data_IF_829001576117
#
_entry.id   IF_829001576117
#
_cell.length_a   1.000
_cell.length_b   1.000
_cell.length_c   1.000
_cell.angle_alpha   90.00
_cell.angle_beta   90.00
_cell.angle_gamma   90.00
#
_symmetry.space_group_name_H-M   'P 1'
#
loop_
_entity.id
_entity.type
_entity.pdbx_description
1 polymer ?
#
# COMPACT_ATOMS: atom_id res chain seq x y z
N UNK A 1 12.10 13.12 -5.20
CA UNK A 1 12.49 11.57 -6.36
C UNK A 1 13.62 11.83 -5.32
N UNK A 2 13.88 10.81 -4.36
CA UNK A 2 15.17 9.76 -3.98
C UNK A 2 15.61 9.16 -4.64
N UNK A 3 16.84 8.96 -4.77
CA UNK A 3 17.74 7.86 -5.15
C UNK A 3 18.17 6.99 -4.32
N UNK A 4 17.42 6.03 -3.60
CA UNK A 4 18.07 5.00 -3.00
C UNK A 4 17.55 3.75 -3.61
N UNK A 5 17.96 3.25 -4.26
CA UNK A 5 18.63 1.66 -5.03
C UNK A 5 17.83 0.74 -4.47
N UNK A 6 16.28 0.38 -5.21
CA UNK A 6 16.33 -0.77 -5.02
C UNK A 6 15.07 -1.10 -6.10
N UNK A 7 15.97 -1.37 -7.77
CA UNK A 7 15.45 -1.61 -8.72
C UNK A 7 15.05 -2.90 -8.63
N UNK A 8 13.19 -3.09 -8.80
CA UNK A 8 12.81 -4.49 -9.27
C UNK A 8 12.73 -5.96 -8.80
N UNK A 9 11.37 -5.59 -8.09
CA UNK A 9 10.60 -6.61 -7.80
C UNK A 9 11.15 -7.43 -6.39
N UNK A 10 9.73 -7.99 -5.83
CA UNK A 10 8.67 -7.89 -5.64
C UNK A 10 7.58 -7.33 -4.37
N UNK A 11 6.77 -6.62 -4.01
CA UNK A 11 6.08 -6.84 -2.13
C UNK A 11 5.94 -7.85 -2.45
N UNK A 12 6.50 -8.65 -0.93
CA UNK A 12 6.46 -9.99 -0.82
C UNK A 12 4.73 -10.54 -0.97
N UNK A 13 3.65 -11.69 -0.75
CA UNK A 13 2.70 -11.94 -0.81
C UNK A 13 1.75 -11.20 0.76
N UNK A 14 3.33 -10.97 1.42
CA UNK A 14 2.70 -10.59 2.90
C UNK A 14 2.56 -8.98 3.25
N UNK A 15 3.53 -8.71 2.53
CA UNK A 15 3.85 -7.58 2.13
C UNK A 15 2.66 -6.58 1.42
N UNK A 16 2.63 -6.98 0.14
CA UNK A 16 1.37 -6.71 -0.69
C UNK A 16 0.18 -6.92 0.22
N UNK A 17 -0.25 -7.69 0.88
CA UNK A 17 -1.76 -8.10 1.20
C UNK A 17 -1.56 -6.78 2.48
N UNK A 18 -0.57 -6.52 3.15
CA UNK A 18 -0.28 -5.73 4.18
C UNK A 18 -0.73 -4.19 3.92
N UNK A 19 -0.08 -3.70 2.79
CA UNK A 19 -0.68 -2.43 2.04
C UNK A 19 -1.54 -2.47 1.94
N UNK A 20 -2.56 -3.46 1.24
CA UNK A 20 -3.56 -3.80 0.82
C UNK A 20 -4.75 -3.57 1.79
N UNK A 21 -4.37 -4.07 2.98
CA UNK A 21 -5.38 -4.53 4.20
C UNK A 21 -5.32 -2.60 4.88
N UNK A 22 -3.99 -2.52 5.36
CA UNK A 22 -3.87 -0.64 6.01
C UNK A 22 -4.56 0.24 5.40
N UNK A 23 -4.28 -0.06 3.30
CA UNK A 23 -5.35 0.79 2.89
C UNK A 23 -6.91 1.16 2.63
N UNK A 24 -7.26 0.00 2.63
CA UNK A 24 -9.13 -0.84 2.83
C UNK A 24 -9.13 0.12 4.51
N UNK A 25 -8.50 0.03 5.46
CA UNK A 25 -8.98 0.57 6.86
C UNK A 25 -8.74 1.73 6.70
N UNK A 26 -8.20 2.55 6.07
CA UNK A 26 -8.14 3.47 5.56
C UNK A 26 -9.32 4.64 5.07
N UNK A 27 -9.93 4.05 3.81
CA UNK A 27 -10.80 4.07 3.23
C UNK A 27 -11.85 3.80 3.77
N UNK A 28 -12.04 3.01 5.01
CA UNK A 28 -13.33 2.83 5.82
C UNK A 28 -13.43 3.77 6.79
N UNK A 29 -12.43 4.44 7.42
CA UNK A 29 -12.21 5.35 8.16
C UNK A 29 -12.45 7.03 7.20
N UNK A 30 -12.96 6.84 5.86
CA UNK A 30 -13.63 7.81 5.44
C UNK A 30 -12.12 8.69 4.37
N UNK A 31 -10.86 8.02 4.63
CA UNK A 31 -10.15 8.49 4.07
C UNK A 31 -10.28 8.67 2.44
N UNK A 32 -9.90 9.82 1.55
CA UNK A 32 -10.01 10.01 0.40
C UNK A 32 -9.44 9.09 -0.68
N UNK A 33 -10.27 8.66 -1.89
CA UNK A 33 -10.32 7.86 -2.90
C UNK A 33 -9.28 8.53 -3.72
N UNK A 34 -8.22 7.85 -4.23
CA UNK A 34 -7.37 8.46 -5.35
C UNK A 34 -7.74 7.98 -6.78
N UNK A 35 -8.42 6.86 -6.94
CA UNK A 35 -8.80 6.75 -8.28
C UNK A 35 -10.11 6.94 -8.54
N UNK A 36 -10.87 6.82 -9.59
CA UNK A 36 -11.79 6.51 -10.45
C UNK A 36 -12.80 5.21 -9.84
N UNK A 37 -13.79 5.35 -8.87
CA UNK A 37 -14.30 4.35 -8.59
C UNK A 37 -15.34 3.70 -9.98
N UNK A 38 -15.48 2.55 -10.37
CA UNK A 38 -16.52 2.17 -11.42
C UNK A 38 -17.85 2.03 -10.36
N UNK A 39 -18.87 1.98 -10.86
CA UNK A 39 -20.10 2.09 -10.43
C UNK A 39 -20.47 0.69 -9.75
N UNK A 40 -20.54 1.07 -8.57
CA UNK A 40 -21.31 -0.30 -7.45
C UNK A 40 -20.11 -0.94 -6.46
N UNK A 41 -19.09 -0.15 -6.79
CA UNK A 41 -17.22 -1.00 -5.95
C UNK A 41 -17.75 0.03 -4.35
N UNK A 42 -18.66 -0.40 -3.34
CA UNK A 42 -18.61 0.23 -2.45
C UNK A 42 -17.39 -0.42 -1.03
N UNK A 43 -17.09 -1.65 -1.40
CA UNK A 43 -15.85 -2.08 -0.47
C UNK A 43 -14.76 -1.85 -0.44
N UNK A 44 -14.34 -1.25 1.28
CA UNK A 44 -12.82 -0.60 0.88
C UNK A 44 -11.57 -1.64 0.41
N UNK A 45 -12.08 -2.67 0.56
CA UNK A 45 -10.72 -3.88 0.49
C UNK A 45 -10.43 -3.82 -1.03
N UNK A 46 -11.82 -3.46 -2.10
CA UNK A 46 -11.29 -3.91 -3.74
C UNK A 46 -11.17 -2.22 -4.45
N UNK A 47 -11.67 -1.37 -3.52
CA UNK A 47 -10.88 0.03 -3.91
C UNK A 47 -9.51 0.02 -3.45
N UNK A 48 -9.10 -0.44 -2.35
CA UNK A 48 -7.51 -0.71 -1.89
C UNK A 48 -7.11 -1.38 -2.82
N UNK A 49 -7.53 -2.25 -3.72
CA UNK A 49 -7.00 -3.00 -4.76
C UNK A 49 -6.69 -2.39 -6.11
N UNK A 50 -7.99 -1.95 -6.28
CA UNK A 50 -7.79 -1.20 -7.90
C UNK A 50 -7.01 0.34 -7.42
N UNK A 51 -6.76 0.94 -6.49
CA UNK A 51 -5.30 1.69 -5.86
C UNK A 51 -4.47 1.50 -6.41
N UNK A 52 -4.36 -0.24 -5.59
CA UNK A 52 -3.04 -1.21 -5.96
C UNK A 52 -2.23 -1.01 -7.75
N UNK A 53 -3.58 -1.49 -8.09
CA UNK A 53 -2.77 -1.76 -9.37
C UNK A 53 -3.39 -0.57 -10.67
N UNK A 54 -3.81 0.59 -9.83
CA UNK A 54 -3.03 1.69 -10.35
C UNK A 54 -1.92 2.92 -9.60
N UNK A 55 -0.94 1.95 -8.75
CA UNK A 55 -0.13 2.52 -8.48
C UNK A 55 -0.65 3.51 -7.72
N UNK A 56 -1.36 3.69 -7.23
CA UNK A 56 -1.90 5.45 -6.30
C UNK A 56 -1.94 5.55 -5.09
N UNK A 57 -1.41 3.70 -4.24
CA UNK A 57 -1.88 3.78 -3.08
C UNK A 57 -0.40 4.57 -2.23
N UNK A 58 -1.01 6.19 -1.15
CA UNK A 58 -0.28 6.82 -0.68
C UNK A 58 0.52 6.66 0.25
N UNK A 59 1.00 4.92 0.73
CA UNK A 59 1.54 4.30 1.62
C UNK A 59 2.51 3.90 0.72
N UNK A 60 3.81 3.06 1.87
CA UNK A 60 5.02 2.46 1.66
C UNK A 60 5.19 1.90 2.59
N UNK A 61 6.03 0.42 2.49
CA UNK A 61 6.83 -0.26 3.57
C UNK A 61 7.89 0.44 3.79
N UNK A 62 8.17 0.25 4.77
CA UNK A 62 9.55 0.34 5.24
C UNK A 62 10.04 -0.79 6.11
N UNK A 63 10.85 -1.36 5.77
CA UNK A 63 11.77 -2.03 6.10
C UNK A 63 12.46 -1.94 7.17
N UNK A 64 12.32 -2.53 8.45
CA UNK A 64 12.85 -2.61 9.88
C UNK A 64 14.24 -3.55 9.45
N UNK A 65 15.13 -2.63 9.00
CA UNK A 65 16.68 -3.16 9.29
C UNK A 65 17.02 -3.05 10.35
N UNK A 66 16.96 -4.50 11.12
CA UNK A 66 17.82 -4.31 12.71
C UNK A 66 18.93 -4.17 12.36
N UNK A 67 19.67 -2.90 13.07
CA UNK A 67 20.81 -2.76 13.39
C UNK A 67 21.14 -3.54 14.95
N UNK A 68 21.33 -4.36 14.97
CA UNK A 68 22.05 -5.01 16.34
C UNK A 68 23.13 -4.02 16.21
N UNK A 69 22.52 -2.56 17.63
CA UNK A 69 23.98 -2.37 18.29
C UNK A 69 24.56 -3.06 19.10
N UNK A 70 25.18 -3.48 18.63
CA UNK A 70 26.73 -4.55 19.32
C UNK A 70 27.06 -3.74 20.73
N UNK A 71 26.56 -3.55 21.47
CA UNK A 71 26.85 -2.99 23.23
C UNK A 71 27.65 -3.60 23.74
#
# INVERSE_FOLDING_TARGET
MHPDNRDRGLYTRYEKTRIISARALQIAQGSPIWVKLPKGVTDPIDIAKLEWDANAIPIDVKELVLTRDKK
#
